data_IF_204246117777
#
_entry.id   IF_204246117777
#
_cell.length_a   1.000
_cell.length_b   1.000
_cell.length_c   1.000
_cell.angle_alpha   90.00
_cell.angle_beta   90.00
_cell.angle_gamma   90.00
#
_symmetry.space_group_name_H-M   'P 1'
#
loop_
_entity.id
_entity.type
_entity.pdbx_description
1 polymer ?
#
# COMPACT_ATOMS: atom_id res chain seq x y z
N UNK A 1 28.07 -29.51 -61.77
CA UNK A 1 26.74 -30.02 -60.87
C UNK A 1 26.61 -29.00 -59.80
N UNK A 2 26.06 -28.43 -59.79
CA UNK A 2 25.45 -27.47 -58.49
C UNK A 2 24.06 -28.51 -58.53
N UNK A 3 23.89 -28.86 -56.95
CA UNK A 3 22.84 -28.91 -56.50
C UNK A 3 21.95 -28.36 -56.09
N UNK A 4 20.67 -28.46 -56.95
CA UNK A 4 19.41 -27.31 -56.61
C UNK A 4 18.99 -28.10 -55.15
N UNK A 5 19.04 -27.97 -54.05
CA UNK A 5 18.33 -27.81 -53.02
C UNK A 5 18.23 -26.98 -51.86
N UNK A 6 17.37 -25.57 -51.82
CA UNK A 6 17.25 -25.74 -50.42
C UNK A 6 15.24 -24.79 -50.50
N UNK A 7 14.97 -24.67 -51.70
CA UNK A 7 13.53 -24.15 -51.85
C UNK A 7 12.61 -24.47 -50.52
N UNK A 8 12.16 -25.68 -50.89
CA UNK A 8 11.25 -26.48 -49.74
C UNK A 8 11.62 -26.19 -48.15
N UNK A 9 12.42 -26.08 -47.97
CA UNK A 9 12.94 -25.83 -46.27
C UNK A 9 12.51 -24.23 -46.12
N UNK A 10 12.63 -23.26 -46.87
CA UNK A 10 12.48 -21.83 -46.49
C UNK A 10 10.78 -22.14 -46.74
N UNK A 11 9.95 -22.65 -47.31
CA UNK A 11 8.47 -22.60 -47.61
C UNK A 11 7.83 -23.24 -46.21
N UNK A 12 8.56 -24.15 -45.65
CA UNK A 12 7.98 -24.45 -44.03
C UNK A 12 8.40 -23.53 -43.36
N UNK A 13 9.32 -22.94 -43.26
CA UNK A 13 9.75 -21.80 -42.20
C UNK A 13 8.87 -20.90 -42.22
N UNK A 14 8.69 -20.17 -43.68
CA UNK A 14 7.43 -19.10 -43.69
C UNK A 14 6.27 -19.87 -42.64
N UNK A 15 5.54 -21.01 -43.05
CA UNK A 15 4.26 -21.36 -43.32
C UNK A 15 4.31 -21.53 -41.49
N UNK A 16 5.41 -21.88 -40.45
CA UNK A 16 5.62 -21.70 -39.14
C UNK A 16 5.57 -20.53 -38.85
N UNK A 17 6.10 -19.45 -39.29
CA UNK A 17 6.10 -17.81 -38.66
C UNK A 17 4.73 -17.79 -38.46
N UNK A 18 4.32 -18.24 -39.79
CA UNK A 18 2.72 -17.80 -39.70
C UNK A 18 1.74 -18.33 -38.54
N UNK A 19 1.71 -19.43 -38.42
CA UNK A 19 1.16 -19.61 -37.08
C UNK A 19 1.37 -19.44 -36.11
N UNK A 20 2.67 -19.12 -35.40
CA UNK A 20 3.05 -18.27 -33.80
C UNK A 20 2.40 -17.10 -34.02
N UNK A 21 2.38 -16.37 -35.32
CA UNK A 21 2.09 -14.97 -34.90
C UNK A 21 0.35 -15.13 -35.20
N UNK A 22 -0.21 -15.81 -35.28
CA UNK A 22 -1.87 -16.09 -35.69
C UNK A 22 -1.97 -16.81 -34.62
N UNK A 23 -1.38 -17.48 -33.27
CA UNK A 23 -1.61 -18.08 -32.20
C UNK A 23 -1.37 -16.73 -31.35
N UNK A 24 -0.41 -16.33 -30.84
CA UNK A 24 -0.58 -14.92 -29.70
C UNK A 24 -1.52 -14.21 -29.57
N UNK A 25 -1.94 -13.80 -31.08
CA UNK A 25 -3.16 -12.46 -31.08
C UNK A 25 -4.27 -13.02 -29.95
N UNK A 26 -4.81 -14.09 -30.04
CA UNK A 26 -6.53 -14.76 -29.63
C UNK A 26 -6.44 -14.96 -27.81
N UNK A 27 -5.03 -14.97 -27.16
CA UNK A 27 -4.99 -15.47 -25.85
C UNK A 27 -4.77 -13.85 -24.88
N UNK A 28 -4.78 -12.69 -25.42
CA UNK A 28 -4.54 -11.73 -24.56
C UNK A 28 -6.31 -11.11 -24.26
N UNK A 29 -7.51 -11.72 -24.60
CA UNK A 29 -8.92 -11.38 -24.22
C UNK A 29 -9.43 -12.70 -23.75
N UNK A 30 -9.49 -12.94 -22.69
CA UNK A 30 -10.45 -13.50 -21.69
C UNK A 30 -10.57 -12.18 -20.81
N UNK A 31 -11.73 -11.61 -21.49
CA UNK A 31 -12.64 -11.31 -20.13
C UNK A 31 -12.47 -11.89 -18.56
N UNK A 32 -11.75 -11.97 -18.13
CA UNK A 32 -11.87 -12.27 -16.82
C UNK A 32 -12.63 -11.11 -16.27
N UNK A 33 -14.27 -12.43 -15.02
CA UNK A 33 -14.69 -11.29 -14.80
C UNK A 33 -13.67 -10.87 -14.06
N UNK A 34 -13.41 -9.02 -13.85
CA UNK A 34 -12.80 -9.01 -12.58
C UNK A 34 -14.06 -9.10 -11.27
N UNK A 35 -13.85 -10.29 -10.43
CA UNK A 35 -14.68 -10.04 -8.97
C UNK A 35 -14.70 -8.67 -8.20
N UNK A 36 -15.44 -7.95 -8.68
CA UNK A 36 -15.33 -6.59 -6.89
C UNK A 36 -15.21 -7.27 -5.70
N UNK A 37 -14.35 -6.97 -5.09
CA UNK A 37 -14.06 -7.49 -4.00
C UNK A 37 -15.35 -6.29 -3.10
N UNK A 38 -16.31 -6.65 -2.55
CA UNK A 38 -17.46 -6.31 -1.67
C UNK A 38 -16.92 -6.41 -0.38
N UNK A 39 -17.01 -4.79 0.49
CA UNK A 39 -16.39 -5.38 1.62
C UNK A 39 -17.97 -4.92 2.65
N UNK A 40 -18.06 -5.49 3.46
CA UNK A 40 -19.10 -5.64 4.37
C UNK A 40 -18.92 -4.84 5.72
N UNK A 41 -19.61 -4.32 6.40
CA UNK A 41 -20.05 -3.76 7.85
C UNK A 41 -20.72 -4.20 8.47
N UNK A 42 -20.43 -4.83 9.84
CA UNK A 42 -21.44 -5.28 10.83
C UNK A 42 -21.93 -4.39 11.79
N UNK A 43 -23.48 -3.82 11.49
CA UNK A 43 -24.23 -3.01 12.03
C UNK A 43 -24.47 -3.45 13.40
N UNK A 44 -25.05 -2.40 14.34
CA UNK A 44 -25.06 -3.11 15.73
C UNK A 44 -26.65 -3.89 15.73
N UNK A 45 -27.02 -3.70 14.63
CA UNK A 45 -28.65 -4.72 14.75
C UNK A 45 -28.30 -5.95 14.03
N UNK A 46 -27.00 -6.01 14.00
CA UNK A 46 -26.92 -7.76 13.36
C UNK A 46 -27.15 -8.08 11.72
N UNK A 47 -27.35 -6.52 11.21
CA UNK A 47 -27.18 -6.13 9.33
C UNK A 47 -25.92 -5.81 8.83
N UNK A 48 -25.49 -6.62 7.84
CA UNK A 48 -24.26 -5.98 6.94
C UNK A 48 -24.82 -5.61 6.14
N UNK A 49 -23.53 -3.62 5.95
CA UNK A 49 -23.96 -3.30 4.78
C UNK A 49 -22.77 -3.03 4.15
N UNK A 50 -22.71 -3.06 2.92
CA UNK A 50 -21.95 -2.93 1.34
C UNK A 50 -21.24 -1.47 1.82
N UNK A 51 -20.10 -1.71 2.34
CA UNK A 51 -19.29 -0.54 2.40
C UNK A 51 -18.42 -0.44 1.02
N UNK A 52 -18.50 0.70 0.28
CA UNK A 52 -17.75 0.85 -0.77
C UNK A 52 -16.29 1.18 -0.20
N UNK A 53 -15.15 0.81 -0.70
CA UNK A 53 -13.68 0.21 -0.70
C UNK A 53 -13.16 2.09 -0.72
N UNK A 54 -12.63 2.33 0.38
CA UNK A 54 -12.08 3.66 0.38
C UNK A 54 -10.77 3.71 -1.41
N UNK A 55 -11.54 4.39 -2.15
CA UNK A 55 -10.62 4.75 -3.45
C UNK A 55 -9.37 5.65 -2.57
N UNK A 56 -8.51 4.66 -2.53
CA UNK A 56 -6.97 5.57 -2.56
C UNK A 56 -6.40 6.42 -3.48
N UNK A 57 -6.95 7.55 -4.13
CA UNK A 57 -6.13 8.08 -5.24
C UNK A 57 -4.72 7.60 -5.69
N UNK A 58 -4.49 7.58 -6.47
CA UNK A 58 -2.89 7.23 -7.03
C UNK A 58 -1.91 8.35 -6.51
N UNK A 59 -2.37 9.72 -6.27
CA UNK A 59 -1.11 10.38 -5.68
C UNK A 59 -1.35 10.52 -4.07
N UNK A 60 -2.19 9.97 -3.38
CA UNK A 60 -2.67 9.49 -2.10
C UNK A 60 -1.44 8.14 -1.43
N UNK A 61 -1.62 7.39 -2.67
CA UNK A 61 -1.04 6.19 -1.94
C UNK A 61 0.56 6.21 -2.04
N UNK A 62 1.24 7.22 -3.18
CA UNK A 62 2.20 7.91 -3.62
C UNK A 62 2.43 8.47 -2.35
N UNK A 63 1.68 9.29 -1.47
CA UNK A 63 1.93 10.43 -0.19
C UNK A 63 2.43 9.78 0.72
N UNK A 64 1.51 8.47 0.80
CA UNK A 64 1.58 7.78 2.06
C UNK A 64 2.59 7.09 2.27
N UNK A 65 3.29 6.45 1.00
CA UNK A 65 4.21 5.79 1.05
C UNK A 65 5.22 6.35 1.20
N UNK A 66 5.72 7.64 0.83
CA UNK A 66 6.61 8.53 1.34
C UNK A 66 6.69 8.81 2.53
N UNK A 67 5.47 9.17 3.52
CA UNK A 67 5.43 9.47 4.45
C UNK A 67 5.75 8.35 5.61
N UNK A 68 5.22 6.94 5.30
CA UNK A 68 5.41 5.98 5.94
C UNK A 68 7.10 5.68 6.09
N UNK A 69 7.71 6.16 5.11
CA UNK A 69 9.45 6.13 4.87
C UNK A 69 10.11 7.23 5.98
N UNK A 70 9.98 7.82 5.60
CA UNK A 70 10.04 9.54 6.32
C UNK A 70 9.97 9.07 8.08
N UNK A 71 8.22 8.90 8.34
CA UNK A 71 8.29 8.16 9.55
C UNK A 71 9.22 7.27 10.56
N UNK A 72 9.36 6.30 9.38
CA UNK A 72 10.31 4.97 10.22
C UNK A 72 11.34 5.87 10.35
N UNK A 73 12.25 6.48 9.55
CA UNK A 73 13.85 6.91 9.57
C UNK A 73 13.88 7.56 10.90
N UNK A 74 12.61 8.61 10.96
CA UNK A 74 12.82 9.65 12.17
C UNK A 74 12.26 8.88 13.27
N UNK A 75 11.30 7.58 13.52
CA UNK A 75 10.90 7.43 14.68
C UNK A 75 12.18 6.33 14.92
N UNK A 76 12.92 5.43 14.12
CA UNK A 76 14.08 4.84 14.18
C UNK A 76 14.96 5.83 15.04
N UNK A 77 15.28 6.97 14.94
CA UNK A 77 16.36 8.08 15.23
C UNK A 77 16.08 8.40 16.70
N UNK A 78 14.74 8.56 16.55
CA UNK A 78 14.08 8.81 18.61
C UNK A 78 14.54 8.34 19.59
N UNK A 79 13.80 6.70 18.49
CA UNK A 79 14.40 5.30 19.82
C UNK A 79 15.43 5.25 20.00
N UNK A 80 16.51 5.21 18.57
CA UNK A 80 17.47 4.43 18.93
C UNK A 80 17.54 3.34 18.43
N UNK A 81 16.65 2.97 17.75
CA UNK A 81 16.66 1.63 16.81
C UNK A 81 16.93 1.66 15.42
N UNK A 82 16.81 0.59 14.90
CA UNK A 82 17.58 0.11 13.51
C UNK A 82 16.12 0.89 12.90
N UNK A 83 16.34 0.76 11.63
CA UNK A 83 15.15 1.49 10.45
C UNK A 83 14.36 0.32 10.45
N UNK A 84 15.03 -1.12 10.40
CA UNK A 84 13.82 -1.87 10.56
C UNK A 84 13.13 -3.00 11.31
N UNK A 85 13.62 -2.45 12.28
CA UNK A 85 12.83 -2.62 13.72
C UNK A 85 11.65 -1.46 13.51
N UNK A 86 11.24 -0.96 12.84
CA UNK A 86 10.19 0.04 13.03
C UNK A 86 9.65 0.36 11.73
N UNK A 87 8.00 -0.18 11.78
CA UNK A 87 7.06 -0.73 11.10
C UNK A 87 5.82 0.38 11.27
N UNK A 88 5.73 1.18 10.03
CA UNK A 88 4.51 2.17 9.85
C UNK A 88 3.83 2.05 9.11
N UNK A 89 2.63 2.34 9.36
CA UNK A 89 1.45 1.60 8.21
C UNK A 89 0.51 2.85 8.65
N UNK A 90 0.23 3.80 7.26
CA UNK A 90 -0.70 5.07 7.60
C UNK A 90 -1.85 4.46 6.43
N UNK A 91 -3.34 4.69 7.00
CA UNK A 91 -4.35 4.42 6.08
C UNK A 91 -5.21 5.66 5.95
N UNK A 92 -5.76 6.09 5.41
CA UNK A 92 -7.11 6.87 4.93
C UNK A 92 -8.24 6.26 5.88
N UNK A 93 -9.20 6.68 7.18
CA UNK A 93 -9.99 6.13 7.41
C UNK A 93 -11.54 6.86 6.81
N UNK A 94 -11.30 7.68 6.15
CA UNK A 94 -11.88 8.77 5.40
C UNK A 94 -12.33 9.00 3.90
N UNK A 95 -13.17 8.84 3.14
CA UNK A 95 -13.10 9.47 1.45
C UNK A 95 -12.83 11.12 1.60
N UNK A 96 -12.12 11.56 1.00
CA UNK A 96 -12.09 13.35 0.90
C UNK A 96 -13.23 13.99 0.36
N UNK A 97 -14.04 12.75 -0.70
CA UNK A 97 -15.55 13.35 -1.05
C UNK A 97 -16.49 13.49 0.41
N UNK A 98 -16.46 13.10 1.42
CA UNK A 98 -17.37 12.78 2.31
C UNK A 98 -16.89 14.03 3.31
N UNK A 99 -15.56 14.14 3.73
CA UNK A 99 -15.38 15.37 4.37
C UNK A 99 -14.50 16.63 4.11
N UNK A 100 -14.15 16.68 2.91
CA UNK A 100 -13.17 17.37 1.90
C UNK A 100 -11.77 17.46 3.03
N UNK A 101 -11.59 16.56 3.82
CA UNK A 101 -10.22 16.20 3.96
C UNK A 101 -9.98 14.54 3.76
N UNK A 102 -8.69 14.33 4.06
CA UNK A 102 -8.37 12.53 4.51
C UNK A 102 -8.03 12.49 5.83
N UNK A 103 -9.09 12.14 6.41
CA UNK A 103 -8.11 11.56 8.15
C UNK A 103 -7.44 10.20 7.97
N UNK A 104 -6.42 10.58 8.36
CA UNK A 104 -5.41 9.27 8.49
C UNK A 104 -5.07 8.64 9.75
N UNK A 105 -4.96 7.29 10.04
CA UNK A 105 -4.81 6.38 10.71
C UNK A 105 -3.73 6.42 10.88
N UNK A 106 -2.96 5.63 11.90
CA UNK A 106 -1.25 5.83 12.07
C UNK A 106 -1.01 4.53 12.96
N UNK A 107 -0.62 3.32 12.53
CA UNK A 107 0.16 2.39 13.11
C UNK A 107 1.27 1.97 13.18
N UNK A 108 2.22 2.33 14.64
CA UNK A 108 3.43 2.06 14.62
C UNK A 108 3.71 0.83 15.30
N UNK A 109 4.80 -0.71 14.89
CA UNK A 109 5.06 -1.02 15.67
C UNK A 109 6.72 -1.14 15.63
N UNK A 110 7.11 -1.17 17.02
CA UNK A 110 8.69 -0.99 17.35
C UNK A 110 8.53 -2.40 17.89
N UNK A 111 10.12 -3.05 17.21
CA UNK A 111 10.52 -4.25 17.14
C UNK A 111 11.86 -4.01 18.55
N UNK A 112 11.27 -4.14 19.76
CA UNK A 112 11.84 -3.96 20.58
C UNK A 112 11.67 -4.68 22.28
N UNK A 113 12.73 -4.94 22.85
CA UNK A 113 12.28 -5.53 24.95
C UNK A 113 12.35 -4.80 25.09
N UNK A 114 12.60 -3.48 25.09
CA UNK A 114 12.82 -2.06 26.01
C UNK A 114 11.85 -1.69 26.06
N UNK A 115 11.29 -0.56 27.68
CA UNK A 115 10.62 0.24 27.61
C UNK A 115 11.09 1.93 27.68
N UNK A 116 10.18 2.55 26.73
CA UNK A 116 10.81 3.68 26.12
C UNK A 116 10.49 4.82 27.44
N UNK A 117 11.38 5.95 27.83
CA UNK A 117 10.53 7.36 28.58
C UNK A 117 9.52 7.84 27.66
N UNK A 118 8.46 8.02 28.85
CA UNK A 118 6.97 8.60 27.83
C UNK A 118 7.27 9.90 27.35
N UNK A 119 8.68 11.02 27.80
CA UNK A 119 9.22 12.26 26.53
C UNK A 119 9.55 11.85 25.12
N UNK A 120 10.24 10.57 25.48
CA UNK A 120 10.58 9.42 23.93
C UNK A 120 8.84 9.62 22.87
N UNK A 121 8.75 9.10 23.42
CA UNK A 121 7.11 8.60 22.90
C UNK A 121 5.79 10.27 22.71
N UNK A 122 6.00 10.75 23.61
CA UNK A 122 5.21 12.35 23.26
C UNK A 122 6.18 13.00 21.94
N UNK A 123 7.16 12.81 22.31
CA UNK A 123 7.78 13.25 21.09
C UNK A 123 7.68 12.78 19.80
N UNK A 124 7.34 11.44 19.12
CA UNK A 124 7.44 10.42 18.26
C UNK A 124 5.94 10.46 18.00
N UNK A 125 4.98 11.33 18.91
CA UNK A 125 3.94 11.53 18.85
C UNK A 125 3.51 12.70 17.96
N UNK A 126 4.44 13.71 18.35
CA UNK A 126 4.97 15.12 17.75
C UNK A 126 5.41 15.10 16.31
N UNK A 127 6.27 14.15 16.28
CA UNK A 127 6.75 14.04 14.61
C UNK A 127 5.98 13.48 13.71
N UNK A 128 4.66 12.32 14.43
CA UNK A 128 3.87 11.69 13.28
C UNK A 128 2.56 13.01 13.02
N UNK A 129 2.53 13.50 13.66
CA UNK A 129 1.43 14.58 13.60
C UNK A 129 1.85 15.54 12.66
N UNK A 130 3.17 15.92 12.96
CA UNK A 130 3.59 16.97 12.16
C UNK A 130 3.89 16.63 10.66
N UNK A 131 4.75 15.58 10.14
CA UNK A 131 4.96 14.79 9.36
C UNK A 131 3.69 14.58 8.51
N UNK A 132 2.62 14.15 8.77
CA UNK A 132 1.58 14.54 8.17
C UNK A 132 0.85 15.23 7.86
N UNK A 133 0.81 16.28 8.85
CA UNK A 133 0.13 17.31 8.95
C UNK A 133 1.29 18.10 7.28
N UNK A 134 2.19 18.20 7.36
CA UNK A 134 3.18 18.87 6.68
C UNK A 134 2.99 18.49 5.02
N UNK A 135 2.84 19.38 4.37
CA UNK A 135 2.69 19.36 2.87
C UNK A 135 1.46 18.43 2.60
N UNK A 136 0.56 18.65 3.36
CA UNK A 136 -0.92 17.43 3.16
C UNK A 136 -1.88 17.88 1.88
N UNK A 137 -2.19 16.64 1.25
CA UNK A 137 -2.83 16.84 0.41
C UNK A 137 -4.36 16.86 0.68
N UNK A 138 -4.47 17.54 1.90
CA UNK A 138 -5.56 17.93 2.63
C UNK A 138 -5.67 16.63 3.79
N UNK A 139 -4.95 16.02 4.11
CA UNK A 139 -4.57 14.67 5.23
C UNK A 139 -5.01 15.44 6.76
N UNK A 140 -5.41 14.88 7.51
CA UNK A 140 -5.51 15.58 8.83
C UNK A 140 -5.23 13.97 9.68
N UNK A 141 -4.41 14.15 11.29
CA UNK A 141 -4.47 13.13 12.01
C UNK A 141 -4.59 13.65 13.80
N UNK A 142 -5.21 13.10 14.05
CA UNK A 142 -4.75 13.21 15.77
C UNK A 142 -4.84 12.24 16.35
N UNK A 143 -4.31 12.46 17.68
CA UNK A 143 -3.88 11.53 18.68
C UNK A 143 -4.74 10.32 18.85
N UNK A 144 -5.70 10.50 18.50
CA UNK A 144 -6.79 9.32 19.31
C UNK A 144 -6.10 8.24 18.55
N UNK A 145 -6.25 8.19 16.67
CA UNK A 145 -5.96 7.70 15.70
C UNK A 145 -4.61 7.00 15.48
N UNK A 146 -3.65 7.34 16.24
CA UNK A 146 -1.96 6.87 16.67
C UNK A 146 -2.19 5.75 17.25
N UNK A 147 -1.40 4.82 16.87
CA UNK A 147 -1.43 3.44 18.16
C UNK A 147 0.12 2.90 17.66
N UNK A 148 0.85 3.28 18.92
CA UNK A 148 1.91 2.57 19.01
C UNK A 148 2.22 1.51 19.78
N UNK A 149 2.74 0.17 19.19
CA UNK A 149 2.78 -0.85 20.15
C UNK A 149 4.16 -1.64 19.75
N UNK A 150 4.89 -2.20 21.16
CA UNK A 150 5.78 -2.85 21.07
C UNK A 150 5.82 -4.03 20.12
N UNK A 151 6.47 -4.92 19.96
CA UNK A 151 6.59 -6.46 19.45
C UNK A 151 5.88 -7.48 19.84
N UNK A 152 5.02 -7.33 21.19
CA UNK A 152 4.37 -8.13 21.85
C UNK A 152 2.92 -7.25 22.33
N UNK A 153 2.79 -6.27 21.12
CA UNK A 153 1.50 -6.03 20.85
C UNK A 153 1.13 -4.75 22.43
N UNK A 154 2.18 -4.51 23.53
CA UNK A 154 1.95 -3.64 24.24
C UNK A 154 2.21 -2.02 23.94
N UNK A 155 1.01 -1.33 24.37
CA UNK A 155 0.87 -0.13 24.00
C UNK A 155 1.58 0.78 24.83
N UNK A 156 2.28 1.80 24.01
CA UNK A 156 3.99 2.63 24.58
C UNK A 156 3.14 4.51 24.21
N UNK A 157 1.98 4.35 23.96
CA UNK A 157 1.46 5.64 24.10
C UNK A 157 -0.06 5.96 24.84
#
# INVERSE_FOLDING_TARGET
MLENKPKKMMLFFILFVMIIVSGCAYIGKANTPKAEEVMLEELPNGQSKVVDPITIEKGMGEWLNKKQSELGLLIAQRTKLESDDVLVVLGPMSDLKDTGSYNIACSVVLKTESTFEDNIMNKVLEDIISTITQDSVGAKISEENISIVDSNGAKLN
#
